data_IF_980974809009
#
_entry.id   IF_980974809009
#
_cell.length_a   1.000
_cell.length_b   1.000
_cell.length_c   1.000
_cell.angle_alpha   90.00
_cell.angle_beta   90.00
_cell.angle_gamma   90.00
#
_symmetry.space_group_name_H-M   'P 1'
#
loop_
_entity.id
_entity.type
_entity.pdbx_description
1 polymer ?
#
# COMPACT_ATOMS: atom_id res chain seq x y z
N UNK A 1 -57.30 -30.35 -7.75
CA UNK A 1 -56.62 -28.63 -7.46
C UNK A 1 -55.36 -29.08 -7.24
N UNK A 2 -54.49 -28.95 -7.52
CA UNK A 2 -53.31 -28.94 -6.90
C UNK A 2 -52.43 -28.13 -6.90
N UNK A 3 -51.84 -27.81 -5.76
CA UNK A 3 -51.13 -26.68 -6.02
C UNK A 3 -49.81 -26.72 -5.67
N UNK A 4 -49.10 -25.75 -6.91
CA UNK A 4 -47.58 -26.07 -7.55
C UNK A 4 -47.17 -26.24 -5.88
N UNK A 5 -45.99 -27.00 -5.89
CA UNK A 5 -44.97 -27.00 -4.63
C UNK A 5 -43.59 -25.98 -5.54
N UNK A 6 -43.83 -25.18 -5.05
CA UNK A 6 -42.09 -23.95 -5.50
C UNK A 6 -41.36 -24.93 -4.57
N UNK A 7 -40.53 -25.15 -5.60
CA UNK A 7 -39.52 -26.09 -5.10
C UNK A 7 -38.27 -24.82 -5.02
N UNK A 8 -38.14 -24.51 -3.74
CA UNK A 8 -37.36 -23.19 -3.18
C UNK A 8 -35.89 -24.15 -3.57
N UNK A 9 -35.07 -24.51 -4.36
CA UNK A 9 -34.18 -25.00 -4.55
C UNK A 9 -32.78 -23.56 -4.96
N UNK A 10 -32.19 -23.25 -3.91
CA UNK A 10 -31.04 -22.91 -3.46
C UNK A 10 -30.76 -21.32 -3.93
N UNK A 11 -31.35 -20.54 -3.12
CA UNK A 11 -30.66 -19.45 -2.36
C UNK A 11 -29.82 -19.76 -1.69
N UNK A 12 -28.69 -19.54 -1.82
CA UNK A 12 -27.28 -19.74 -1.11
C UNK A 12 -26.88 -18.15 -0.35
N UNK A 13 -27.11 -18.71 0.98
CA UNK A 13 -27.02 -17.60 2.04
C UNK A 13 -25.63 -17.34 1.82
N UNK A 14 -25.32 -15.85 1.12
CA UNK A 14 -24.20 -15.15 1.28
C UNK A 14 -23.26 -14.95 2.31
N UNK A 15 -22.32 -15.21 2.48
CA UNK A 15 -21.49 -15.32 3.62
C UNK A 15 -20.29 -13.94 3.53
N UNK A 16 -20.55 -13.84 4.73
CA UNK A 16 -19.36 -12.49 5.19
C UNK A 16 -17.94 -12.99 5.19
N UNK A 17 -16.80 -13.07 4.57
CA UNK A 17 -15.38 -13.84 5.24
C UNK A 17 -14.59 -12.58 5.50
N UNK A 18 -14.39 -12.56 6.73
CA UNK A 18 -12.93 -11.20 7.22
C UNK A 18 -11.88 -12.63 7.23
N UNK A 19 -10.63 -11.61 6.61
CA UNK A 19 -9.39 -11.79 6.26
C UNK A 19 -8.54 -10.97 7.01
N UNK A 20 -7.70 -11.87 8.11
CA UNK A 20 -6.47 -10.92 9.01
C UNK A 20 -5.24 -11.39 9.23
N UNK A 21 -4.27 -10.77 9.55
CA UNK A 21 -3.01 -11.23 9.58
C UNK A 21 -2.13 -11.02 11.07
N UNK A 22 -1.23 -11.86 11.50
CA UNK A 22 -0.65 -11.10 12.88
C UNK A 22 0.66 -12.13 12.58
N UNK A 23 1.29 -11.23 13.45
CA UNK A 23 3.07 -11.62 13.86
C UNK A 23 3.84 -10.41 13.10
N UNK A 24 3.21 -9.96 11.63
CA UNK A 24 4.26 -8.65 10.54
C UNK A 24 4.70 -8.16 11.46
N UNK A 25 4.53 -7.32 12.78
CA UNK A 25 5.58 -6.50 13.15
C UNK A 25 6.59 -7.59 13.96
N UNK A 26 6.47 -8.52 14.49
CA UNK A 26 6.97 -9.45 14.84
C UNK A 26 8.59 -9.98 13.81
N UNK A 27 9.61 -9.85 14.62
CA UNK A 27 11.02 -10.45 13.24
C UNK A 27 10.84 -12.26 13.84
N UNK A 28 10.72 -12.57 14.73
CA UNK A 28 10.05 -13.94 15.45
C UNK A 28 9.10 -14.64 14.71
N UNK A 29 8.71 -16.25 14.13
CA UNK A 29 7.66 -16.38 14.31
C UNK A 29 7.26 -16.31 12.95
N UNK A 30 6.15 -17.40 12.48
CA UNK A 30 5.36 -17.04 11.44
C UNK A 30 4.55 -15.98 11.48
N UNK A 31 4.59 -15.24 10.11
CA UNK A 31 2.81 -14.08 10.26
C UNK A 31 1.64 -15.54 9.76
N UNK A 32 0.55 -15.52 10.53
CA UNK A 32 -0.31 -16.19 10.63
C UNK A 32 -1.43 -15.38 9.57
N UNK A 33 -2.24 -15.88 8.72
CA UNK A 33 -2.86 -15.38 8.12
C UNK A 33 -4.27 -16.29 8.07
N UNK A 34 -5.60 -15.47 8.53
CA UNK A 34 -6.93 -16.31 9.03
C UNK A 34 -7.84 -15.85 8.12
N UNK A 35 -8.97 -16.94 7.61
CA UNK A 35 -10.12 -16.60 7.14
C UNK A 35 -11.38 -17.28 7.62
N UNK A 36 -12.21 -16.52 7.93
CA UNK A 36 -13.61 -16.56 9.01
C UNK A 36 -14.73 -15.78 8.33
N UNK A 37 -15.77 -16.82 8.89
CA UNK A 37 -16.73 -16.62 8.85
C UNK A 37 -17.40 -16.48 10.21
N UNK A 38 -17.80 -15.47 10.80
CA UNK A 38 -18.48 -15.20 11.85
C UNK A 38 -20.00 -15.49 12.20
N UNK A 39 -20.53 -15.74 11.07
CA UNK A 39 -21.70 -16.03 11.48
C UNK A 39 -21.83 -18.00 11.33
N UNK A 40 -21.57 -18.20 10.90
CA UNK A 40 -21.07 -19.87 10.05
C UNK A 40 -20.04 -20.58 11.47
N UNK A 41 -19.40 -19.62 12.06
CA UNK A 41 -18.07 -20.16 12.90
C UNK A 41 -16.83 -20.68 12.03
N UNK A 42 -17.13 -20.55 10.73
CA UNK A 42 -15.98 -21.55 9.83
C UNK A 42 -14.92 -20.52 10.54
N UNK A 43 -13.88 -21.33 10.34
CA UNK A 43 -12.26 -21.35 10.68
C UNK A 43 -11.15 -21.97 9.89
N UNK A 44 -10.62 -20.71 9.01
CA UNK A 44 -9.44 -21.29 8.43
C UNK A 44 -8.09 -20.33 8.85
N UNK A 45 -7.07 -20.72 8.74
CA UNK A 45 -5.63 -20.26 9.29
C UNK A 45 -4.20 -21.55 8.51
N UNK A 46 -3.59 -20.24 8.15
CA UNK A 46 -2.70 -20.66 7.86
C UNK A 46 -1.46 -19.93 7.91
N UNK A 47 0.01 -20.49 8.10
CA UNK A 47 1.20 -19.48 8.98
C UNK A 47 2.23 -19.32 6.98
N UNK A 48 2.97 -18.27 7.21
CA UNK A 48 3.77 -17.89 6.20
C UNK A 48 5.50 -18.33 6.27
N UNK A 49 6.08 -18.92 5.73
CA UNK A 49 7.32 -19.60 5.93
C UNK A 49 7.82 -18.98 6.55
N UNK A 50 8.86 -19.30 7.32
CA UNK A 50 10.18 -17.87 8.00
C UNK A 50 10.73 -17.83 6.78
N UNK A 51 11.05 -18.49 5.84
CA UNK A 51 12.10 -18.42 4.53
C UNK A 51 11.58 -19.16 3.14
N UNK A 52 11.76 -18.43 2.34
CA UNK A 52 11.80 -18.98 0.54
C UNK A 52 12.62 -18.87 0.23
N UNK A 53 12.89 -19.60 -1.18
CA UNK A 53 13.89 -19.71 -2.23
C UNK A 53 13.29 -19.51 -3.64
N UNK A 54 12.11 -19.33 -3.87
CA UNK A 54 11.06 -19.58 -4.98
C UNK A 54 10.50 -18.28 -6.06
N UNK A 55 11.31 -17.24 -5.10
CA UNK A 55 10.80 -15.90 -5.69
C UNK A 55 10.40 -15.24 -5.58
N UNK A 56 8.74 -15.35 -5.37
CA UNK A 56 7.93 -14.53 -4.85
C UNK A 56 8.35 -13.69 -3.59
N UNK A 57 7.76 -13.08 -3.60
CA UNK A 57 7.42 -11.78 -2.52
C UNK A 57 6.37 -11.95 -1.33
N UNK A 58 6.39 -11.38 -0.07
CA UNK A 58 5.57 -11.59 0.94
C UNK A 58 4.25 -11.63 0.38
N UNK A 59 3.78 -10.60 -0.03
CA UNK A 59 2.29 -9.86 -0.95
C UNK A 59 2.14 -11.46 -1.97
N UNK A 60 2.53 -11.98 -2.85
CA UNK A 60 2.13 -12.91 -3.64
C UNK A 60 2.30 -14.66 -2.67
N UNK A 61 2.78 -14.45 -1.73
CA UNK A 61 3.24 -15.78 -0.60
C UNK A 61 2.02 -15.83 0.11
N UNK A 62 1.69 -14.50 0.61
CA UNK A 62 0.65 -14.36 1.28
C UNK A 62 -1.31 -14.32 0.15
N UNK A 63 -1.38 -14.12 -0.97
CA UNK A 63 -1.86 -13.86 -2.00
C UNK A 63 -1.99 -15.57 -1.93
N UNK A 64 -1.57 -16.54 -2.55
CA UNK A 64 -1.22 -17.76 -2.71
C UNK A 64 -1.77 -18.62 -1.57
N UNK A 65 -1.82 -18.19 -0.55
CA UNK A 65 -2.10 -18.83 1.16
C UNK A 65 -3.81 -18.43 0.57
N UNK A 66 -3.70 -17.56 0.61
CA UNK A 66 -5.49 -17.21 1.25
C UNK A 66 -6.00 -17.01 0.27
N UNK A 67 -5.93 -17.77 -1.23
CA UNK A 67 -6.43 -18.12 -2.33
C UNK A 67 -6.75 -19.63 -2.09
N UNK A 68 -5.87 -20.27 -1.43
CA UNK A 68 -5.67 -22.32 -0.92
C UNK A 68 -6.55 -22.14 0.29
N UNK A 69 -6.67 -20.98 1.15
CA UNK A 69 -8.07 -21.42 2.13
C UNK A 69 -9.24 -20.88 1.91
N UNK A 70 -9.36 -20.16 0.45
CA UNK A 70 -10.82 -19.65 0.00
C UNK A 70 -11.08 -21.08 -0.86
N UNK A 71 -10.40 -21.53 -1.60
CA UNK A 71 -10.95 -22.66 -2.15
C UNK A 71 -11.36 -23.82 -1.11
N UNK A 72 -10.44 -23.97 0.46
CA UNK A 72 -11.15 -24.84 1.33
C UNK A 72 -11.67 -24.54 1.70
N UNK A 73 -11.99 -23.14 1.88
CA UNK A 73 -13.43 -22.86 2.41
C UNK A 73 -14.55 -22.83 1.52
N UNK A 74 -14.61 -23.25 0.35
CA UNK A 74 -15.58 -22.87 -0.57
C UNK A 74 -16.49 -21.42 -0.83
N UNK A 75 -15.46 -20.75 -0.75
CA UNK A 75 -15.88 -19.43 -0.57
C UNK A 75 -16.53 -19.05 -2.48
N UNK A 76 -17.26 -18.31 -2.43
CA UNK A 76 -18.44 -18.29 -3.71
C UNK A 76 -17.83 -16.84 -3.96
N UNK A 77 -18.06 -16.42 -5.23
CA UNK A 77 -17.98 -14.62 -6.27
C UNK A 77 -19.27 -14.27 -5.19
N UNK A 78 -20.19 -14.55 -5.06
CA UNK A 78 -21.24 -13.91 -4.61
C UNK A 78 -20.90 -13.78 -2.95
N UNK A 79 -19.94 -14.38 -2.64
CA UNK A 79 -19.76 -14.22 -0.98
C UNK A 79 -18.97 -12.61 -0.91
N UNK A 80 -18.71 -12.33 0.22
CA UNK A 80 -18.43 -11.15 0.63
C UNK A 80 -17.77 -10.95 1.35
N UNK A 81 -16.14 -10.56 1.07
CA UNK A 81 -14.87 -10.70 2.10
C UNK A 81 -14.67 -9.07 1.75
N UNK A 82 -14.20 -9.05 3.37
CA UNK A 82 -14.06 -8.18 4.40
C UNK A 82 -11.99 -8.36 4.38
N UNK A 83 -11.00 -7.60 3.76
CA UNK A 83 -9.75 -7.73 3.98
C UNK A 83 -9.30 -6.60 4.75
N UNK A 84 -8.59 -6.88 5.87
CA UNK A 84 -7.77 -5.83 6.48
C UNK A 84 -6.88 -5.38 5.67
N UNK A 85 -6.65 -4.04 6.12
CA UNK A 85 -5.61 -2.89 5.64
C UNK A 85 -4.55 -2.96 5.40
N UNK A 86 -3.83 -4.33 5.94
CA UNK A 86 -2.51 -4.82 5.84
C UNK A 86 -2.06 -4.65 4.47
N UNK A 87 -0.63 -4.37 4.58
CA UNK A 87 0.14 -3.81 3.58
C UNK A 87 0.19 -5.39 2.71
N UNK A 88 0.37 -6.26 3.56
CA UNK A 88 0.87 -7.72 3.02
C UNK A 88 -0.70 -8.57 1.95
N UNK A 89 -1.87 -7.78 2.10
CA UNK A 89 -3.22 -8.32 1.14
C UNK A 89 -2.87 -7.38 0.19
N UNK A 90 -2.21 -6.74 -0.51
CA UNK A 90 -2.35 -5.82 -1.57
C UNK A 90 -2.48 -6.75 -3.07
N UNK A 91 -1.66 -7.51 -2.77
CA UNK A 91 -1.62 -8.58 -4.09
C UNK A 91 -3.01 -9.55 -4.05
N UNK A 92 -3.24 -9.60 -3.25
CA UNK A 92 -4.72 -10.34 -2.89
C UNK A 92 -5.97 -9.73 -2.92
N UNK A 93 -5.66 -8.15 -2.65
CA UNK A 93 -7.07 -7.17 -2.99
C UNK A 93 -6.97 -6.83 -4.54
N UNK A 94 -5.86 -7.15 -5.08
CA UNK A 94 -5.85 -7.36 -6.79
C UNK A 94 -6.24 -8.26 -7.24
N UNK A 95 -6.17 -9.70 -6.84
CA UNK A 95 -6.32 -10.85 -7.51
C UNK A 95 -8.12 -11.32 -6.88
N UNK A 96 -8.55 -10.42 -5.91
CA UNK A 96 -10.17 -10.38 -5.99
C UNK A 96 -10.81 -9.75 -6.97
N UNK A 97 -10.12 -8.75 -7.04
CA UNK A 97 -10.53 -7.51 -7.88
C UNK A 97 -10.33 -7.96 -9.04
N UNK A 98 -9.41 -8.50 -9.64
CA UNK A 98 -9.51 -9.27 -10.89
C UNK A 98 -10.20 -10.30 -11.15
N UNK A 99 -10.33 -11.13 -10.04
CA UNK A 99 -11.05 -12.40 -10.32
C UNK A 99 -12.39 -12.28 -9.95
N UNK A 100 -13.19 -10.89 -10.08
CA UNK A 100 -14.36 -10.55 -9.81
C UNK A 100 -15.27 -11.32 -8.40
N UNK A 101 -14.61 -11.11 -7.52
CA UNK A 101 -14.76 -11.52 -6.31
C UNK A 101 -15.36 -10.15 -5.79
N UNK A 102 -16.52 -10.06 -4.61
CA UNK A 102 -17.24 -8.75 -3.80
C UNK A 102 -16.25 -8.50 -2.81
N UNK A 103 -15.47 -7.55 -2.70
CA UNK A 103 -14.47 -7.41 -1.32
C UNK A 103 -14.81 -5.65 -0.84
N UNK A 104 -14.62 -5.34 0.03
CA UNK A 104 -14.43 -4.02 0.55
C UNK A 104 -12.99 -4.78 1.55
N UNK A 105 -12.26 -2.94 1.99
CA UNK A 105 -11.46 -3.08 3.19
C UNK A 105 -12.06 -2.68 4.26
N UNK A 106 -12.01 -3.61 5.48
CA UNK A 106 -12.58 -3.15 7.04
C UNK A 106 -11.24 -3.37 8.07
N UNK A 107 -12.02 -2.26 9.06
CA UNK A 107 -11.39 -2.29 10.08
C UNK A 107 -11.44 -4.02 11.16
N UNK A 108 -10.28 -4.24 11.10
CA UNK A 108 -10.72 -5.69 11.78
C UNK A 108 -10.53 -5.71 13.81
N UNK A 109 -11.77 -5.85 14.10
CA UNK A 109 -12.31 -6.10 15.04
C UNK A 109 -12.69 -7.29 15.41
N UNK A 110 -13.17 -8.06 16.12
CA UNK A 110 -13.79 -9.46 16.64
C UNK A 110 -13.30 -10.62 16.14
N UNK A 111 -13.64 -11.99 15.65
CA UNK A 111 -13.42 -13.37 16.08
C UNK A 111 -12.10 -13.26 15.16
N UNK A 112 -11.72 -12.92 14.10
CA UNK A 112 -10.82 -13.65 12.67
C UNK A 112 -9.52 -12.29 13.77
N UNK A 113 -9.41 -11.18 14.22
CA UNK A 113 -8.56 -10.62 14.75
C UNK A 113 -8.11 -11.15 15.73
N UNK A 114 -9.13 -11.82 16.53
CA UNK A 114 -8.64 -12.63 18.34
C UNK A 114 -7.94 -14.06 18.02
N UNK A 115 -8.73 -14.64 16.94
CA UNK A 115 -7.89 -16.14 16.30
C UNK A 115 -6.17 -15.90 15.82
N UNK A 116 -6.49 -14.41 15.06
CA UNK A 116 -5.09 -14.90 14.81
C UNK A 116 -4.17 -14.21 15.33
N UNK A 117 -3.74 -13.39 16.40
CA UNK A 117 -3.16 -13.26 17.56
C UNK A 117 -3.18 -14.29 18.32
N UNK A 118 -3.96 -15.35 18.82
CA UNK A 118 -3.94 -16.30 19.11
C UNK A 118 -2.69 -17.15 18.52
N UNK A 119 -3.15 -17.68 17.31
CA UNK A 119 -2.39 -18.80 16.36
C UNK A 119 -0.82 -18.11 16.62
N UNK A 120 -0.85 -16.86 16.55
CA UNK A 120 0.68 -16.54 16.52
C UNK A 120 0.92 -16.77 18.01
N UNK A 121 0.45 -16.33 19.42
CA UNK A 121 1.14 -16.65 20.11
C UNK A 121 0.82 -18.12 20.40
N UNK A 122 0.45 -19.33 19.81
CA UNK A 122 0.25 -20.17 19.79
C UNK A 122 1.91 -20.80 19.61
N UNK A 123 2.18 -20.65 18.01
CA UNK A 123 3.28 -20.74 17.68
C UNK A 123 4.64 -20.62 18.99
N UNK A 124 4.66 -19.06 19.50
CA UNK A 124 5.44 -18.73 19.94
C UNK A 124 5.99 -19.91 21.78
N UNK A 125 4.25 -20.17 22.18
CA UNK A 125 3.95 -20.94 23.52
C UNK A 125 4.30 -22.64 23.01
N UNK A 126 4.38 -22.83 21.62
CA UNK A 126 4.83 -24.45 21.34
C UNK A 126 6.22 -24.24 20.98
N UNK A 127 6.61 -23.07 20.72
CA UNK A 127 8.43 -23.35 20.85
C UNK A 127 8.84 -22.47 21.91
N UNK A 128 8.42 -23.15 23.32
CA UNK A 128 9.01 -22.81 24.81
C UNK A 128 8.58 -21.19 25.78
N UNK A 129 8.09 -20.05 24.60
CA UNK A 129 7.40 -19.08 24.87
C UNK A 129 6.61 -19.12 26.23
N UNK A 130 6.69 -18.74 27.10
CA UNK A 130 5.39 -18.71 28.82
C UNK A 130 4.48 -18.16 28.41
N UNK A 131 3.38 -19.19 28.57
CA UNK A 131 2.14 -18.90 28.12
C UNK A 131 1.22 -17.15 28.68
N UNK A 132 1.42 -17.46 29.63
CA UNK A 132 0.78 -16.14 30.77
C UNK A 132 1.38 -15.07 30.11
N UNK A 133 2.66 -14.51 29.16
CA UNK A 133 3.22 -13.80 28.82
C UNK A 133 2.37 -13.40 27.59
N UNK A 134 1.25 -12.57 27.77
CA UNK A 134 0.07 -12.33 26.76
C UNK A 134 0.61 -11.12 26.01
N UNK A 135 -0.37 -10.88 24.97
CA UNK A 135 -0.43 -9.45 24.67
C UNK A 135 -1.64 -8.44 25.12
N UNK A 136 -1.30 -7.69 26.05
CA UNK A 136 -2.12 -7.09 26.91
C UNK A 136 -2.43 -5.66 26.14
N UNK A 137 -3.73 -5.01 26.30
CA UNK A 137 -3.79 -3.55 25.77
C UNK A 137 -3.49 -3.51 24.41
N UNK A 138 -3.40 -4.38 23.11
CA UNK A 138 -2.97 -4.48 21.84
C UNK A 138 -1.71 -3.45 21.86
N UNK A 139 -1.05 -3.74 23.16
CA UNK A 139 0.61 -3.46 23.08
C UNK A 139 1.56 -4.09 22.42
N UNK A 140 1.42 -4.06 21.46
CA UNK A 140 2.48 -5.28 20.23
C UNK A 140 3.88 -4.86 20.28
N UNK A 141 4.25 -3.49 20.87
CA UNK A 141 5.47 -3.33 20.28
C UNK A 141 6.34 -3.70 21.62
N UNK A 142 5.98 -3.83 23.17
CA UNK A 142 6.30 -4.48 24.00
C UNK A 142 6.30 -6.12 23.98
N UNK A 143 4.71 -6.33 23.47
CA UNK A 143 5.11 -8.15 23.32
C UNK A 143 5.91 -8.61 22.51
N UNK A 144 6.19 -7.97 21.26
CA UNK A 144 7.22 -8.60 19.82
C UNK A 144 8.67 -8.74 20.88
N UNK A 145 8.83 -7.21 21.32
CA UNK A 145 10.26 -6.89 22.30
C UNK A 145 10.47 -8.24 22.99
N UNK A 146 8.92 -9.01 24.05
CA UNK A 146 9.62 -9.87 25.03
C UNK A 146 9.49 -11.30 24.02
N UNK A 147 9.38 -11.40 22.99
CA UNK A 147 9.66 -12.63 22.31
C UNK A 147 10.78 -12.69 21.41
N UNK A 148 10.94 -10.97 21.34
CA UNK A 148 12.53 -11.04 20.61
C UNK A 148 13.66 -11.18 20.99
N UNK A 149 13.44 -10.58 22.53
CA UNK A 149 14.65 -11.00 23.51
C UNK A 149 14.74 -12.43 23.76
N UNK A 150 13.57 -13.09 24.64
CA UNK A 150 13.62 -14.52 24.54
C UNK A 150 14.61 -15.45 23.29
N UNK A 151 13.85 -14.90 22.59
CA UNK A 151 15.12 -16.08 21.31
C UNK A 151 16.03 -15.10 21.17
N UNK A 152 16.58 -14.29 21.29
CA UNK A 152 18.21 -13.97 21.24
C UNK A 152 18.74 -13.98 22.33
N UNK A 153 17.99 -14.58 23.71
CA UNK A 153 19.13 -15.23 24.57
C UNK A 153 19.19 -16.59 24.61
N UNK A 154 18.79 -17.38 23.59
CA UNK A 154 19.09 -18.80 23.21
C UNK A 154 19.54 -19.14 22.19
N UNK A 155 20.94 -19.61 21.93
CA UNK A 155 21.28 -19.80 20.33
C UNK A 155 19.79 -20.60 20.07
N UNK A 156 19.90 -21.77 20.38
CA UNK A 156 18.67 -22.86 19.95
C UNK A 156 17.72 -22.23 19.28
N UNK A 157 16.80 -21.21 19.69
CA UNK A 157 15.76 -20.64 19.46
C UNK A 157 16.22 -19.71 17.95
N UNK A 158 17.37 -19.54 17.16
CA UNK A 158 17.21 -18.46 16.52
C UNK A 158 16.85 -18.98 15.25
N UNK A 159 16.57 -20.25 15.12
CA UNK A 159 15.69 -20.89 13.82
C UNK A 159 14.48 -20.38 13.61
N UNK A 160 14.28 -19.83 14.70
CA UNK A 160 12.55 -19.06 14.80
C UNK A 160 12.71 -17.66 14.28
N UNK A 161 13.71 -17.18 13.92
CA UNK A 161 13.73 -15.72 13.00
C UNK A 161 13.34 -15.66 11.75
N UNK A 162 12.46 -15.01 11.38
CA UNK A 162 12.33 -14.42 9.73
C UNK A 162 13.37 -14.56 8.91
N UNK A 163 13.75 -14.83 7.80
CA UNK A 163 14.50 -14.21 7.32
C UNK A 163 13.72 -13.00 6.62
N UNK A 164 14.74 -12.04 6.47
CA UNK A 164 14.56 -10.58 6.20
C UNK A 164 15.19 -9.96 4.92
N UNK A 165 15.40 -11.25 4.13
CA UNK A 165 16.25 -10.83 2.62
C UNK A 165 14.96 -11.50 1.58
N UNK A 166 14.52 -12.50 1.62
CA UNK A 166 13.11 -12.92 1.18
C UNK A 166 11.54 -11.99 1.49
N UNK A 167 11.18 -11.88 3.03
CA UNK A 167 10.71 -10.41 3.35
C UNK A 167 10.73 -9.08 3.00
N UNK A 168 11.57 -8.85 2.39
CA UNK A 168 12.07 -7.26 2.23
C UNK A 168 11.70 -7.38 0.75
N UNK A 169 10.59 -5.81 0.65
CA UNK A 169 9.86 -5.23 -0.53
C UNK A 169 11.13 -4.80 -1.51
N UNK A 170 10.95 -5.35 -2.84
CA UNK A 170 12.45 -5.37 -3.94
C UNK A 170 12.82 -3.91 -4.04
N UNK A 171 14.07 -3.36 -4.24
CA UNK A 171 14.32 -2.48 -4.44
C UNK A 171 13.15 -1.70 -5.42
N UNK A 172 12.96 -2.17 -6.70
CA UNK A 172 12.15 -1.38 -7.70
C UNK A 172 11.17 -0.64 -7.53
N UNK A 173 10.00 -1.69 -6.05
CA UNK A 173 8.97 -1.08 -5.85
C UNK A 173 9.52 0.08 -4.55
N UNK A 174 10.35 0.27 -4.64
CA UNK A 174 10.79 1.88 -3.63
C UNK A 174 11.55 2.63 -4.66
N UNK A 175 11.38 2.79 -5.81
CA UNK A 175 11.87 3.82 -6.53
C UNK A 175 10.19 4.00 -7.14
N UNK A 176 9.91 5.38 -6.92
CA UNK A 176 8.56 6.14 -7.03
C UNK A 176 9.09 7.04 -7.93
N UNK A 177 8.09 7.27 -9.04
CA UNK A 177 7.94 8.77 -10.16
C UNK A 177 6.84 9.16 -9.41
N UNK A 178 7.44 10.55 -9.37
CA UNK A 178 6.59 11.32 -8.79
C UNK A 178 6.86 12.75 -8.99
N UNK A 179 5.63 13.91 -9.11
CA UNK A 179 6.14 15.66 -9.38
C UNK A 179 7.67 15.90 -7.78
N UNK A 180 8.24 16.82 -8.00
CA UNK A 180 9.47 17.21 -7.16
C UNK A 180 8.44 18.81 -6.84
N UNK A 181 9.00 19.01 -5.28
CA UNK A 181 8.09 20.03 -4.94
C UNK A 181 8.99 20.98 -4.88
N UNK A 182 8.70 22.13 -4.06
CA UNK A 182 9.66 23.49 -4.51
C UNK A 182 11.06 23.60 -4.57
N UNK A 183 11.69 22.57 -4.13
CA UNK A 183 13.30 22.56 -3.58
C UNK A 183 13.47 21.70 -4.91
N UNK A 184 15.15 22.47 -5.33
CA UNK A 184 15.82 21.65 -6.28
C UNK A 184 16.39 20.61 -5.66
N UNK A 185 16.17 19.11 -6.26
CA UNK A 185 17.47 18.10 -5.71
C UNK A 185 18.24 17.77 -6.89
N UNK A 186 19.83 16.80 -6.18
CA UNK A 186 20.46 16.71 -7.41
C UNK A 186 20.53 14.98 -7.36
N UNK A 187 20.30 14.62 -9.01
CA UNK A 187 20.50 13.58 -9.45
C UNK A 187 21.59 12.92 -9.05
N UNK A 188 21.06 11.65 -8.47
CA UNK A 188 22.61 10.53 -7.66
C UNK A 188 23.02 9.98 -8.94
N UNK A 189 23.05 9.84 -9.65
CA UNK A 189 23.49 9.47 -11.34
C UNK A 189 24.39 10.26 -11.82
N UNK A 190 23.96 11.66 -12.66
CA UNK A 190 24.76 12.39 -13.56
C UNK A 190 25.19 13.52 -12.71
N UNK A 191 24.71 13.71 -11.15
CA UNK A 191 25.07 15.02 -10.22
C UNK A 191 24.49 15.88 -10.95
N UNK A 192 23.37 16.33 -11.84
CA UNK A 192 23.28 17.93 -12.18
C UNK A 192 21.41 17.77 -11.05
N UNK A 193 21.43 18.84 -11.59
CA UNK A 193 20.08 19.30 -10.78
C UNK A 193 18.91 19.39 -11.40
N UNK A 194 17.96 18.77 -10.32
CA UNK A 194 16.40 18.01 -10.82
C UNK A 194 15.81 19.60 -10.40
N UNK A 195 14.94 19.81 -11.09
CA UNK A 195 14.46 21.90 -11.37
C UNK A 195 13.45 21.29 -10.30
N UNK A 196 13.20 21.97 -9.66
CA UNK A 196 11.80 22.24 -8.69
C UNK A 196 10.34 21.91 -9.43
N UNK A 197 9.39 21.17 -8.59
CA UNK A 197 8.22 21.21 -9.69
C UNK A 197 8.18 20.44 -11.04
N UNK A 198 9.05 19.47 -11.07
CA UNK A 198 9.85 18.46 -12.25
C UNK A 198 9.52 17.42 -12.03
N UNK A 199 9.19 16.41 -12.75
CA UNK A 199 9.20 14.40 -12.99
C UNK A 199 10.77 14.60 -11.79
N UNK A 200 10.32 13.52 -10.83
CA UNK A 200 11.73 12.76 -10.03
C UNK A 200 11.44 11.52 -10.02
N UNK A 201 12.44 11.04 -9.90
CA UNK A 201 12.02 9.76 -9.25
C UNK A 201 12.79 9.37 -8.09
N UNK A 202 12.20 9.08 -6.71
CA UNK A 202 12.69 9.51 -5.26
C UNK A 202 12.56 7.66 -5.09
N UNK A 203 13.56 7.17 -4.65
CA UNK A 203 14.23 5.81 -4.19
C UNK A 203 13.86 6.01 -2.57
N UNK A 204 13.41 5.27 -1.86
CA UNK A 204 13.24 4.98 -0.42
C UNK A 204 13.63 4.16 -0.18
N UNK A 205 14.75 4.22 0.99
CA UNK A 205 14.49 2.80 1.57
C UNK A 205 14.97 3.67 3.43
N UNK A 206 14.79 2.26 4.38
CA UNK A 206 15.51 2.20 5.42
C UNK A 206 17.08 2.00 5.70
N UNK A 207 17.67 2.27 6.40
CA UNK A 207 19.08 2.00 6.71
C UNK A 207 19.63 2.47 8.28
N UNK A 208 19.81 1.38 9.09
CA UNK A 208 19.49 1.36 10.65
C UNK A 208 18.34 2.36 11.55
N UNK A 209 17.29 1.86 10.85
CA UNK A 209 16.31 2.90 11.13
C UNK A 209 15.69 4.25 10.62
N UNK A 210 16.97 4.89 9.88
CA UNK A 210 16.86 5.59 9.53
C UNK A 210 16.09 5.89 8.19
N UNK A 211 15.20 7.21 7.84
CA UNK A 211 14.60 7.14 6.23
C UNK A 211 15.66 8.04 5.04
N UNK A 212 16.32 6.78 4.28
CA UNK A 212 16.88 7.53 3.37
C UNK A 212 16.28 7.99 1.82
N UNK A 213 16.32 8.45 1.16
CA UNK A 213 15.94 9.45 0.25
C UNK A 213 17.14 9.16 -1.03
N UNK A 214 16.97 8.81 -2.12
CA UNK A 214 17.70 9.35 -3.47
C UNK A 214 17.06 9.14 -4.44
N UNK A 215 17.41 10.81 -5.18
CA UNK A 215 16.99 11.04 -6.11
C UNK A 215 17.51 11.20 -7.87
N UNK A 216 16.78 10.96 -8.75
CA UNK A 216 17.04 10.59 -10.31
C UNK A 216 16.28 11.71 -10.78
N UNK A 217 16.45 12.07 -12.08
CA UNK A 217 16.04 12.44 -13.51
C UNK A 217 15.36 11.24 -13.75
N UNK A 218 13.82 11.24 -14.52
CA UNK A 218 13.28 10.18 -14.76
C UNK A 218 14.06 9.06 -16.08
N UNK A 219 14.72 10.16 -16.42
CA UNK A 219 15.94 9.62 -17.70
C UNK A 219 17.37 8.59 -16.76
N UNK A 220 17.25 9.45 -16.25
CA UNK A 220 18.45 8.67 -15.17
C UNK A 220 18.75 7.37 -13.75
N UNK A 221 17.16 7.14 -13.69
CA UNK A 221 16.97 5.91 -12.64
C UNK A 221 17.54 4.62 -13.44
N UNK A 222 18.03 4.08 -12.64
CA UNK A 222 18.73 2.38 -12.83
C UNK A 222 17.66 1.36 -13.16
N UNK A 223 16.30 2.08 -12.80
CA UNK A 223 15.31 1.22 -12.84
C UNK A 223 14.22 1.65 -13.74
N UNK A 224 13.38 1.19 -13.93
CA UNK A 224 11.57 1.75 -14.47
C UNK A 224 10.87 1.98 -13.58
N UNK A 225 9.96 2.91 -12.58
CA UNK A 225 9.46 2.43 -11.14
C UNK A 225 8.37 2.11 -11.56
N UNK A 226 8.33 0.95 -10.90
CA UNK A 226 6.44 0.36 -10.77
C UNK A 226 5.27 0.41 -9.87
N UNK A 227 5.71 2.02 -9.03
CA UNK A 227 4.93 3.14 -8.83
C UNK A 227 5.27 4.27 -8.92
N UNK A 228 3.66 5.02 -9.66
CA UNK A 228 3.79 6.21 -10.34
C UNK A 228 2.54 7.03 -9.33
N UNK A 229 3.32 8.60 -8.84
CA UNK A 229 1.49 9.30 -8.17
C UNK A 229 2.30 10.91 -9.39
N UNK A 230 2.83 10.40 -9.98
CA UNK A 230 3.04 11.68 -11.25
C UNK A 230 2.06 12.43 -12.18
N UNK A 231 1.54 13.75 -11.81
CA UNK A 231 0.52 13.57 -12.72
C UNK A 231 0.49 14.69 -13.58
N UNK A 232 0.62 14.50 -14.77
CA UNK A 232 1.07 15.13 -15.95
C UNK A 232 0.02 16.23 -15.76
N UNK A 233 0.10 17.70 -16.62
CA UNK A 233 -0.93 18.29 -17.80
C UNK A 233 -0.03 19.24 -18.81
N UNK A 234 -1.00 18.88 -19.83
CA UNK A 234 -0.79 19.89 -21.13
C UNK A 234 -1.48 21.21 -20.74
N UNK A 235 -0.57 22.59 -20.77
CA UNK A 235 -1.34 23.52 -20.77
C UNK A 235 -0.66 23.97 -22.22
N UNK A 236 -2.92 24.82 -22.55
CA UNK A 236 -2.04 25.97 -23.73
C UNK A 236 -2.16 27.05 -23.92
N UNK A 237 -2.02 27.84 -24.05
CA UNK A 237 -1.63 29.49 -23.88
C UNK A 237 -1.13 30.10 -25.02
N UNK A 238 -1.69 31.20 -25.06
CA UNK A 238 -0.66 32.11 -26.67
C UNK A 238 -0.58 31.47 -27.68
N UNK A 239 -1.36 30.06 -28.33
CA UNK A 239 -1.31 29.30 -29.09
C UNK A 239 0.08 28.34 -29.11
N UNK A 240 0.96 28.36 -28.07
CA UNK A 240 1.55 27.33 -27.35
C UNK A 240 1.60 26.47 -26.51
N UNK A 241 1.91 25.18 -26.25
CA UNK A 241 1.28 23.97 -25.73
C UNK A 241 3.16 23.41 -25.07
N UNK A 242 2.66 23.74 -23.43
CA UNK A 242 3.56 23.68 -22.28
C UNK A 242 3.31 21.97 -21.69
N UNK A 243 3.87 21.88 -21.28
CA UNK A 243 3.88 20.22 -20.57
C UNK A 243 4.44 20.54 -18.97
N UNK A 244 3.92 20.75 -17.87
CA UNK A 244 4.03 20.62 -16.56
C UNK A 244 3.80 19.15 -16.05
N UNK A 245 3.50 19.50 -14.54
CA UNK A 245 2.84 18.96 -13.68
C UNK A 245 1.83 19.52 -12.63
N UNK A 246 0.93 18.47 -11.96
CA UNK A 246 0.17 18.98 -11.16
C UNK A 246 0.74 18.48 -9.83
N UNK A 247 0.34 19.63 -8.59
CA UNK A 247 0.57 19.33 -7.90
C UNK A 247 -0.21 20.52 -6.97
N UNK A 248 -1.20 20.29 -5.68
CA UNK A 248 -1.59 20.64 -4.25
C UNK A 248 -0.50 21.72 -4.05
N UNK A 249 -1.38 23.13 -4.47
CA UNK A 249 -0.35 24.49 -3.94
C UNK A 249 0.19 23.91 -2.53
N UNK A 250 1.06 24.94 -1.78
CA UNK A 250 1.67 24.76 -0.05
C UNK A 250 1.41 26.69 -0.41
N UNK A 251 2.19 26.63 1.23
CA UNK A 251 1.62 28.25 1.75
C UNK A 251 2.52 29.11 0.64
N UNK A 252 2.76 28.91 -0.58
CA UNK A 252 3.66 29.54 -1.09
C UNK A 252 2.38 30.78 -1.68
N UNK A 253 2.73 31.76 -1.74
CA UNK A 253 1.99 32.84 -2.24
C UNK A 253 1.82 33.00 -3.31
N UNK A 254 1.67 32.10 -4.46
CA UNK A 254 2.00 31.87 -6.02
C UNK A 254 0.84 32.69 -6.96
N UNK A 255 0.50 33.67 -7.46
CA UNK A 255 -0.55 33.74 -8.67
C UNK A 255 -0.58 32.79 -9.63
N UNK A 256 -1.83 33.07 -9.89
CA UNK A 256 -2.48 31.95 -11.49
C UNK A 256 -1.87 33.11 -12.68
N UNK A 257 -1.06 32.59 -13.17
CA UNK A 257 -0.49 33.18 -14.81
C UNK A 257 -1.88 33.44 -15.58
N UNK A 258 -2.58 33.19 -15.74
CA UNK A 258 -3.96 33.15 -16.23
C UNK A 258 -4.92 34.29 -15.66
N UNK A 259 -5.67 34.20 -14.51
CA UNK A 259 -6.22 34.64 -14.11
C UNK A 259 -6.06 36.02 -12.99
N UNK A 260 -4.70 36.41 -12.53
CA UNK A 260 -3.81 36.87 -11.44
C UNK A 260 -4.52 36.72 -10.17
N UNK A 261 -5.44 35.27 -10.33
CA UNK A 261 -5.87 35.36 -8.59
C UNK A 261 -4.55 34.42 -7.81
N UNK A 262 -4.96 34.19 -6.27
CA UNK A 262 -3.96 33.71 -5.64
C UNK A 262 -4.03 32.10 -5.67
N UNK A 263 -3.51 31.15 -5.99
CA UNK A 263 -3.53 29.64 -6.11
C UNK A 263 -3.26 29.54 -4.15
N UNK A 264 -4.55 29.06 -3.66
CA UNK A 264 -4.44 28.56 -2.18
C UNK A 264 -3.83 27.76 -2.08
N UNK A 265 -3.38 27.39 -0.60
CA UNK A 265 -3.10 25.72 0.04
C UNK A 265 -4.18 24.91 -0.06
N UNK A 266 -3.17 23.65 -0.91
CA UNK A 266 -4.42 22.72 -1.17
C UNK A 266 -5.12 22.56 -2.39
N UNK A 267 -4.69 23.93 -3.09
CA UNK A 267 -5.49 23.68 -4.41
C UNK A 267 -4.81 23.12 -5.55
N UNK A 268 -5.59 22.30 -6.54
CA UNK A 268 -4.77 21.47 -7.48
C UNK A 268 -4.33 22.67 -8.09
N UNK A 269 -3.11 22.49 -8.56
CA UNK A 269 -2.43 23.96 -9.92
C UNK A 269 -0.97 23.25 -10.65
N UNK A 270 -0.96 23.37 -11.59
CA UNK A 270 -0.25 23.59 -12.53
C UNK A 270 1.18 23.86 -12.39
N UNK A 271 2.09 23.51 -12.68
CA UNK A 271 3.62 23.64 -12.70
C UNK A 271 4.18 23.53 -13.48
N UNK A 272 4.88 24.57 -14.42
CA UNK A 272 5.66 24.47 -15.61
C UNK A 272 6.44 25.22 -16.04
N UNK A 273 6.91 25.04 -17.01
CA UNK A 273 8.49 25.96 -17.21
C UNK A 273 8.12 26.62 -18.88
N UNK A 274 8.28 28.02 -19.02
CA UNK A 274 8.63 28.70 -20.34
C UNK A 274 9.74 29.56 -20.31
N UNK A 275 10.54 29.07 -21.37
CA UNK A 275 12.22 29.77 -21.65
C UNK A 275 12.98 29.68 -20.08
N UNK A 276 12.78 28.57 -19.35
CA UNK A 276 13.39 28.21 -18.17
C UNK A 276 12.90 29.20 -17.10
N UNK A 277 11.57 30.20 -17.31
CA UNK A 277 10.54 30.33 -15.90
C UNK A 277 9.34 29.63 -15.82
N UNK A 278 9.43 29.59 -14.30
CA UNK A 278 7.95 28.93 -13.77
C UNK A 278 7.13 29.38 -13.83
N UNK A 279 6.04 28.62 -14.62
CA UNK A 279 4.56 29.45 -14.51
C UNK A 279 3.60 28.30 -13.64
N UNK A 280 2.91 28.96 -12.82
CA UNK A 280 1.63 28.56 -12.23
C UNK A 280 0.52 29.17 -12.45
N UNK A 281 -0.68 28.20 -11.74
CA UNK A 281 -2.17 28.55 -12.39
C UNK A 281 -2.76 27.30 -11.79
N UNK A 282 -4.09 28.01 -11.80
CA UNK A 282 -5.25 27.05 -11.88
C UNK A 282 -5.03 26.06 -13.29
N UNK A 283 -5.14 24.83 -13.43
CA UNK A 283 -5.46 23.53 -14.48
C UNK A 283 -6.89 23.71 -15.50
N UNK A 284 -7.55 24.51 -14.92
CA UNK A 284 -8.80 24.87 -15.18
C UNK A 284 -8.94 26.13 -15.94
N UNK A 285 -7.84 27.27 -15.61
CA UNK A 285 -7.49 28.62 -16.40
C UNK A 285 -6.86 28.28 -18.08
N UNK A 286 -5.98 27.21 -18.28
CA UNK A 286 -5.00 26.60 -19.25
C UNK A 286 -6.38 26.15 -19.91
N UNK A 287 -7.07 25.54 -19.98
CA UNK A 287 -7.96 25.26 -21.17
C UNK A 287 -9.40 26.05 -21.88
N UNK A 288 -9.21 27.11 -21.48
CA UNK A 288 -10.30 28.31 -21.83
C UNK A 288 -9.45 29.10 -22.80
N UNK A 289 -9.40 29.35 -24.11
CA UNK A 289 -9.11 30.44 -24.33
C UNK A 289 -9.96 31.40 -24.12
N UNK A 290 -9.63 31.70 -23.05
CA UNK A 290 -10.63 33.32 -22.95
C UNK A 290 -9.84 34.18 -24.08
N UNK A 291 -10.56 34.52 -24.52
CA UNK A 291 -10.56 35.95 -25.80
C UNK A 291 -9.98 36.97 -24.58
N UNK A 292 -8.86 37.54 -24.10
CA UNK A 292 -8.45 38.80 -23.81
C UNK A 292 -9.33 39.85 -23.93
N UNK A 293 -10.07 40.27 -22.92
CA UNK A 293 -11.11 41.25 -22.98
C UNK A 293 -10.11 42.77 -23.16
N UNK A 294 -10.04 42.83 -24.19
CA UNK A 294 -9.81 43.96 -24.73
C UNK A 294 -10.26 45.81 -23.94
N UNK A 295 -9.94 45.57 -22.94
CA UNK A 295 -9.85 47.39 -22.13
C UNK A 295 -9.31 48.29 -22.99
N UNK A 296 -10.32 49.30 -22.82
CA UNK A 296 -10.09 50.52 -23.58
C UNK A 296 -8.80 51.38 -23.65
#
# INVERSE_FOLDING_TARGET
MGFPRINLRGVGFVKEWHVEDAGGGCRAFSEVLVLVCEESREIFATALPLTWDDGFSLEEKACNQLTGLMEKAGVQKNDRLVVCSGNIFNTFQHWLTESGYTWDIGKMDGLAHDLAEYFFHTQAVQAGFPPELQLVERNYREYYSLIEKWIGADPGLQVFWKDRKVRRKPAETRYILKCNGGHSRSCQQCRQKIRPYSPVVVYRYRENGHRIRRYFHPACTPVTPLKSTLETFVANWNASRFEGVILNARDEKRTCLICGQVVGPGDRTFYGYIDDQLIVGHPACFKEEKDAVRGA
#
